data_IF_953475264345
#
_entry.id   IF_953475264345
#
_cell.length_a   1.000
_cell.length_b   1.000
_cell.length_c   1.000
_cell.angle_alpha   90.00
_cell.angle_beta   90.00
_cell.angle_gamma   90.00
#
_symmetry.space_group_name_H-M   'P 1'
#
loop_
_entity.id
_entity.type
_entity.pdbx_description
1 polymer ?
#
# COMPACT_ATOMS: atom_id res chain seq x y z
N UNK A 1 27.35 -34.82 -39.09
CA UNK A 1 28.16 -33.49 -38.62
C UNK A 1 26.20 -33.26 -38.19
N UNK A 2 26.05 -33.29 -37.57
CA UNK A 2 24.71 -33.60 -36.56
C UNK A 2 25.01 -31.44 -36.32
N UNK A 3 24.46 -30.19 -36.57
CA UNK A 3 24.53 -29.55 -36.26
C UNK A 3 23.25 -29.65 -35.04
N UNK A 4 23.96 -28.98 -33.66
CA UNK A 4 23.13 -28.84 -32.47
C UNK A 4 22.01 -28.34 -33.01
N UNK A 5 20.42 -27.98 -32.73
CA UNK A 5 19.06 -27.65 -32.97
C UNK A 5 19.14 -26.66 -32.33
N UNK A 6 19.83 -25.55 -32.09
CA UNK A 6 19.73 -24.29 -31.11
C UNK A 6 18.08 -24.61 -30.24
N UNK A 7 17.94 -24.40 -29.10
CA UNK A 7 16.74 -24.55 -28.55
C UNK A 7 15.52 -23.32 -28.99
N UNK A 8 14.33 -23.77 -29.50
CA UNK A 8 13.53 -22.97 -29.83
C UNK A 8 13.21 -21.38 -28.99
N UNK A 9 13.33 -21.67 -27.38
CA UNK A 9 13.56 -20.33 -26.84
C UNK A 9 14.62 -19.75 -26.57
N UNK A 10 15.90 -19.97 -27.40
CA UNK A 10 17.28 -19.14 -27.42
C UNK A 10 16.75 -17.69 -27.89
N UNK A 11 16.46 -17.55 -28.77
CA UNK A 11 16.14 -15.98 -29.64
C UNK A 11 15.73 -15.04 -28.43
N UNK A 12 14.71 -15.89 -27.82
CA UNK A 12 13.70 -15.17 -26.61
C UNK A 12 14.65 -14.62 -25.34
N UNK A 13 15.21 -15.95 -24.73
CA UNK A 13 16.32 -15.59 -23.72
C UNK A 13 17.39 -14.66 -24.38
N UNK A 14 17.85 -14.77 -24.99
CA UNK A 14 19.40 -13.70 -25.35
C UNK A 14 18.00 -12.73 -25.57
N UNK A 15 17.07 -12.45 -25.86
CA UNK A 15 16.50 -11.11 -25.94
C UNK A 15 16.13 -10.24 -24.19
N UNK A 16 15.77 -11.31 -23.47
CA UNK A 16 15.41 -11.05 -22.05
C UNK A 16 17.04 -10.55 -21.63
N UNK A 17 17.85 -11.70 -21.64
CA UNK A 17 19.01 -10.96 -21.10
C UNK A 17 19.66 -9.97 -21.59
N UNK A 18 19.84 -9.83 -22.31
CA UNK A 18 20.01 -8.18 -23.45
C UNK A 18 19.71 -6.98 -22.64
N UNK A 19 17.78 -7.03 -22.30
CA UNK A 19 17.57 -6.36 -21.73
C UNK A 19 17.92 -5.85 -19.88
N UNK A 20 19.01 -6.86 -19.74
CA UNK A 20 19.27 -7.03 -18.19
C UNK A 20 18.68 -7.55 -17.45
N UNK A 21 18.23 -8.61 -17.60
CA UNK A 21 17.36 -9.55 -16.87
C UNK A 21 17.86 -10.01 -15.57
N UNK A 22 17.72 -9.51 -14.10
CA UNK A 22 18.73 -10.43 -13.36
C UNK A 22 17.30 -10.79 -12.05
N UNK A 23 17.64 -12.07 -11.35
CA UNK A 23 19.03 -12.95 -11.55
C UNK A 23 19.15 -13.82 -12.88
N UNK A 24 19.93 -13.95 -13.71
CA UNK A 24 20.04 -14.88 -14.33
C UNK A 24 19.60 -16.12 -14.20
N UNK A 25 19.79 -16.74 -13.05
CA UNK A 25 19.61 -18.40 -12.45
C UNK A 25 18.40 -18.20 -12.92
N UNK A 26 16.99 -17.03 -12.95
CA UNK A 26 15.66 -17.35 -13.22
C UNK A 26 15.23 -17.05 -14.54
N UNK A 27 16.65 -16.66 -15.41
CA UNK A 27 16.31 -16.13 -16.78
C UNK A 27 14.93 -17.26 -17.99
N UNK A 28 15.39 -18.74 -17.31
CA UNK A 28 14.61 -19.71 -18.07
C UNK A 28 13.55 -19.39 -17.71
N UNK A 29 13.23 -19.05 -16.21
CA UNK A 29 11.41 -19.48 -15.75
C UNK A 29 11.01 -18.05 -16.55
N UNK A 30 11.37 -17.08 -16.26
CA UNK A 30 11.14 -15.73 -17.28
C UNK A 30 10.79 -15.97 -18.84
N UNK A 31 11.68 -17.20 -19.55
CA UNK A 31 11.34 -17.06 -20.93
C UNK A 31 10.27 -18.03 -21.16
N UNK A 32 10.59 -18.99 -20.19
CA UNK A 32 9.18 -19.59 -20.09
C UNK A 32 7.73 -18.82 -20.01
N UNK A 33 7.98 -18.66 -19.14
CA UNK A 33 6.49 -17.42 -18.72
C UNK A 33 6.32 -16.58 -20.49
N UNK A 34 7.19 -15.88 -20.43
CA UNK A 34 7.36 -14.89 -22.25
C UNK A 34 6.74 -15.91 -23.16
N UNK A 35 7.13 -17.24 -23.22
CA UNK A 35 6.94 -17.67 -24.39
C UNK A 35 5.40 -18.48 -24.16
N UNK A 36 4.74 -18.46 -22.86
CA UNK A 36 3.38 -18.81 -23.39
C UNK A 36 1.92 -17.61 -23.45
N UNK A 37 2.88 -16.46 -23.56
CA UNK A 37 2.08 -14.77 -24.67
C UNK A 37 2.71 -15.20 -25.99
N UNK A 38 2.51 -15.66 -26.85
CA UNK A 38 3.11 -16.02 -28.12
C UNK A 38 3.21 -14.13 -28.50
N UNK A 39 2.19 -13.91 -28.65
CA UNK A 39 2.07 -11.78 -29.27
C UNK A 39 3.29 -11.16 -28.90
N UNK A 40 3.01 -10.84 -27.43
CA UNK A 40 4.06 -10.19 -26.93
C UNK A 40 5.49 -10.94 -26.70
N UNK A 41 5.43 -12.39 -26.79
CA UNK A 41 7.35 -12.60 -27.00
C UNK A 41 7.67 -11.89 -28.45
N UNK A 42 6.98 -11.89 -29.62
CA UNK A 42 7.15 -11.46 -30.74
C UNK A 42 7.28 -9.80 -30.23
N UNK A 43 6.72 -9.61 -29.92
CA UNK A 43 6.59 -8.03 -29.30
C UNK A 43 7.93 -7.36 -28.70
N UNK A 44 8.15 -8.43 -28.10
CA UNK A 44 9.38 -8.17 -27.16
C UNK A 44 10.93 -8.07 -28.20
N UNK A 45 10.66 -9.54 -29.13
CA UNK A 45 11.58 -9.69 -29.57
C UNK A 45 11.85 -8.43 -30.75
N UNK A 46 10.87 -8.04 -31.38
CA UNK A 46 10.63 -7.16 -32.14
C UNK A 46 11.63 -5.53 -31.33
N UNK A 47 10.54 -5.10 -30.56
CA UNK A 47 11.30 -4.10 -29.74
C UNK A 47 13.06 -3.99 -29.90
N UNK A 48 13.33 -5.19 -29.32
CA UNK A 48 14.85 -5.97 -28.66
C UNK A 48 15.87 -5.26 -30.26
N UNK A 49 15.24 -6.09 -31.61
CA UNK A 49 15.74 -5.61 -32.70
C UNK A 49 15.59 -4.24 -33.49
N UNK A 50 14.87 -3.54 -32.61
CA UNK A 50 14.89 -1.79 -32.95
C UNK A 50 15.40 -1.27 -32.17
N UNK A 51 16.14 -1.76 -31.28
CA UNK A 51 17.70 -1.28 -30.68
C UNK A 51 17.02 -1.12 -29.28
N UNK A 52 15.36 -1.48 -28.62
CA UNK A 52 14.91 -1.36 -27.25
C UNK A 52 15.04 0.40 -27.28
N UNK A 53 14.26 1.14 -27.92
CA UNK A 53 14.02 2.79 -27.95
C UNK A 53 12.77 2.90 -26.81
N UNK A 54 13.12 4.03 -25.82
CA UNK A 54 12.43 4.75 -25.12
C UNK A 54 10.71 4.89 -25.98
N UNK A 55 9.92 4.59 -25.56
CA UNK A 55 8.46 5.15 -26.30
C UNK A 55 7.94 6.06 -26.13
N UNK A 56 7.93 6.70 -27.47
CA UNK A 56 7.42 8.20 -28.15
C UNK A 56 6.00 7.80 -27.86
N UNK A 57 5.76 8.54 -26.78
CA UNK A 57 3.91 8.92 -26.56
C UNK A 57 2.93 9.76 -27.78
N UNK A 58 3.82 10.60 -28.01
CA UNK A 58 2.88 11.48 -29.29
C UNK A 58 3.18 11.08 -30.34
N UNK A 59 4.09 9.91 -30.54
CA UNK A 59 3.83 9.37 -31.97
C UNK A 59 3.35 7.67 -31.98
N UNK A 60 3.65 7.16 -30.81
CA UNK A 60 2.76 5.35 -30.07
C UNK A 60 3.93 4.75 -30.46
N UNK A 61 5.14 5.08 -30.67
CA UNK A 61 6.00 4.27 -31.36
C UNK A 61 6.97 3.74 -29.81
N UNK A 62 7.64 2.41 -29.89
CA UNK A 62 7.41 1.57 -31.01
C UNK A 62 6.24 1.05 -30.71
N UNK A 63 4.77 0.68 -31.95
CA UNK A 63 3.75 0.39 -32.00
C UNK A 63 3.60 -0.74 -30.92
N UNK A 64 4.41 -2.09 -30.76
CA UNK A 64 4.81 -3.24 -30.00
C UNK A 64 4.38 -2.52 -28.84
N UNK A 65 4.93 -1.68 -28.07
CA UNK A 65 4.95 -1.07 -26.60
C UNK A 65 3.23 -0.73 -26.19
N UNK A 66 2.39 -0.41 -27.58
CA UNK A 66 0.99 0.24 -27.67
C UNK A 66 0.30 -0.42 -27.29
N UNK A 67 0.19 -2.31 -27.93
CA UNK A 67 -0.84 -2.80 -27.78
C UNK A 67 -1.89 -2.99 -26.45
N UNK A 68 -3.06 -3.02 -26.31
CA UNK A 68 -3.45 -3.25 -25.58
C UNK A 68 -3.20 -4.54 -24.44
N UNK A 69 -3.23 -4.21 -22.85
CA UNK A 69 -3.16 -5.25 -22.16
C UNK A 69 -4.71 -5.30 -21.66
N UNK A 70 -4.83 -6.08 -20.62
CA UNK A 70 -6.17 -6.43 -19.88
C UNK A 70 -6.11 -4.80 -18.35
N UNK A 71 -7.15 -4.63 -18.29
CA UNK A 71 -7.09 -3.27 -17.39
C UNK A 71 -6.77 -2.28 -17.81
N UNK A 72 -6.65 -1.77 -19.56
CA UNK A 72 -6.20 -0.46 -20.16
C UNK A 72 -4.88 -0.51 -19.97
N UNK A 73 -3.88 -1.53 -19.34
CA UNK A 73 -2.51 -0.96 -19.78
C UNK A 73 -1.88 -1.30 -20.92
N UNK A 74 -0.73 -1.08 -21.43
CA UNK A 74 0.36 -1.17 -22.44
C UNK A 74 1.52 -1.53 -21.25
N UNK A 75 2.79 -2.11 -22.68
CA UNK A 75 4.22 -2.12 -22.16
C UNK A 75 4.85 -0.81 -21.64
N UNK A 76 4.31 -0.13 -22.87
CA UNK A 76 4.23 1.98 -22.89
C UNK A 76 4.04 2.07 -21.66
N UNK A 77 2.42 2.09 -21.07
CA UNK A 77 2.11 2.96 -19.98
C UNK A 77 2.80 2.02 -18.33
N UNK A 78 3.39 0.85 -18.54
CA UNK A 78 3.83 0.44 -17.54
C UNK A 78 5.55 0.98 -17.37
N UNK A 79 5.80 1.23 -18.51
CA UNK A 79 7.41 1.80 -18.59
C UNK A 79 7.43 3.18 -18.25
N UNK A 80 6.54 4.45 -18.44
CA UNK A 80 6.11 5.83 -18.04
C UNK A 80 5.57 5.83 -16.75
N UNK A 81 4.61 4.91 -16.41
CA UNK A 81 3.43 5.24 -15.35
C UNK A 81 3.86 4.24 -14.01
N UNK A 82 4.67 3.47 -14.30
CA UNK A 82 5.12 2.35 -13.27
C UNK A 82 6.55 2.44 -12.93
N UNK A 83 7.41 3.29 -13.69
CA UNK A 83 8.60 3.51 -13.71
C UNK A 83 9.43 2.35 -14.31
N UNK A 84 9.01 1.16 -14.48
CA UNK A 84 9.49 -0.07 -14.68
C UNK A 84 10.38 -0.31 -16.13
N UNK A 85 11.26 -0.59 -15.95
CA UNK A 85 12.43 -1.16 -17.13
C UNK A 85 12.08 -1.45 -18.16
N UNK A 86 11.91 -1.74 -19.18
CA UNK A 86 11.15 -2.28 -20.03
C UNK A 86 11.01 -4.00 -20.28
N UNK A 87 12.43 -4.71 -19.62
CA UNK A 87 11.79 -6.10 -18.95
C UNK A 87 10.92 -6.58 -17.85
N UNK A 88 10.88 -5.44 -16.93
CA UNK A 88 10.04 -5.33 -15.83
C UNK A 88 8.58 -5.01 -16.76
N UNK A 89 8.64 -4.01 -17.08
CA UNK A 89 7.05 -4.22 -18.22
C UNK A 89 6.71 -5.29 -18.74
N UNK A 90 7.34 -5.81 -19.43
CA UNK A 90 7.33 -7.02 -20.65
C UNK A 90 6.66 -8.36 -19.60
N UNK A 91 7.51 -8.61 -18.75
CA UNK A 91 6.91 -9.19 -17.45
C UNK A 91 5.72 -8.84 -16.62
N UNK A 92 5.39 -7.91 -16.34
CA UNK A 92 3.95 -7.58 -15.80
C UNK A 92 3.01 -7.78 -16.87
N UNK A 93 3.30 -7.62 -17.93
CA UNK A 93 2.48 -7.59 -19.13
C UNK A 93 2.02 -9.22 -19.41
N UNK A 94 2.74 -10.20 -19.18
CA UNK A 94 3.00 -11.55 -19.17
C UNK A 94 1.38 -11.57 -18.31
N UNK A 95 2.18 -11.31 -16.73
CA UNK A 95 0.81 -11.86 -15.60
C UNK A 95 -0.29 -10.85 -16.05
N UNK A 96 -0.28 -9.72 -16.45
CA UNK A 96 -1.48 -9.32 -16.87
C UNK A 96 -2.48 -10.05 -17.85
N UNK A 97 -1.56 -10.66 -18.73
CA UNK A 97 -2.32 -11.20 -19.90
C UNK A 97 -2.59 -12.37 -19.36
N UNK A 98 -2.09 -13.75 -18.62
CA UNK A 98 -2.11 -14.94 -18.19
C UNK A 98 -3.41 -15.02 -17.18
N UNK A 99 -2.95 -13.72 -15.92
CA UNK A 99 -3.80 -13.93 -14.93
C UNK A 99 -4.13 -12.09 -14.44
N UNK A 100 -4.98 -11.93 -15.22
CA UNK A 100 -5.39 -10.13 -15.18
C UNK A 100 -5.79 -9.85 -13.51
N UNK A 101 -6.45 -10.40 -12.84
CA UNK A 101 -6.61 -10.31 -11.57
C UNK A 101 -5.36 -10.26 -10.63
N UNK A 102 -4.40 -11.36 -10.76
CA UNK A 102 -3.25 -10.90 -10.14
C UNK A 102 -2.00 -10.42 -10.65
N UNK A 103 -2.22 -10.13 -11.64
CA UNK A 103 -1.15 -9.10 -12.11
C UNK A 103 -1.97 -7.70 -11.81
N UNK A 104 -3.06 -7.08 -11.77
CA UNK A 104 -3.35 -5.81 -11.38
C UNK A 104 -3.49 -6.42 -9.85
N UNK A 105 -3.74 -6.67 -9.17
CA UNK A 105 -3.21 -6.96 -7.51
C UNK A 105 -1.47 -6.72 -7.29
N UNK A 106 -0.65 -6.94 -8.08
CA UNK A 106 0.67 -6.73 -8.12
C UNK A 106 1.13 -5.41 -8.59
N UNK A 107 0.78 -4.90 -9.77
CA UNK A 107 0.50 -3.56 -9.95
C UNK A 107 0.06 -2.73 -8.77
N UNK A 108 -0.52 -2.69 -8.02
CA UNK A 108 -1.54 -2.23 -6.74
C UNK A 108 -0.75 -2.28 -5.51
N UNK A 109 0.27 -3.27 -5.63
CA UNK A 109 1.01 -3.79 -4.67
C UNK A 109 2.14 -2.48 -5.08
N UNK A 110 2.60 -2.59 -6.19
CA UNK A 110 3.81 -1.56 -6.38
C UNK A 110 3.43 -0.52 -6.16
N UNK A 111 2.39 -0.17 -6.28
CA UNK A 111 1.81 1.88 -6.12
C UNK A 111 1.87 1.80 -4.45
N UNK A 112 1.54 0.81 -3.46
CA UNK A 112 1.81 0.95 -2.60
C UNK A 112 2.99 1.03 -1.41
N UNK A 113 3.79 -0.07 -1.97
CA UNK A 113 4.99 -0.57 -1.16
C UNK A 113 6.46 -0.14 -2.02
N UNK A 114 6.12 0.69 -3.42
CA UNK A 114 7.36 0.48 -4.30
C UNK A 114 7.89 -0.84 -4.73
N UNK A 115 8.74 -0.85 -5.28
CA UNK A 115 9.26 -2.49 -5.64
C UNK A 115 10.85 -2.01 -5.83
N UNK A 116 12.05 -2.77 -5.73
CA UNK A 116 13.51 -2.79 -5.88
C UNK A 116 13.84 -2.88 -7.00
N UNK A 117 14.34 -1.88 -7.93
CA UNK A 117 15.16 -1.89 -8.99
C UNK A 117 16.57 -1.87 -9.24
N UNK A 118 17.28 -3.11 -9.77
CA UNK A 118 18.69 -3.39 -9.78
C UNK A 118 19.20 -2.28 -10.79
N UNK A 119 20.20 -1.00 -10.31
CA UNK A 119 20.87 -1.06 -11.41
C UNK A 119 22.10 -1.81 -12.28
N UNK A 120 22.35 -0.87 -13.07
CA UNK A 120 23.96 -1.54 -13.66
C UNK A 120 25.02 -1.67 -12.95
N UNK A 121 25.12 -0.87 -11.53
CA UNK A 121 26.36 -1.53 -10.66
C UNK A 121 25.96 -2.10 -9.84
N UNK A 122 25.01 -2.78 -10.04
CA UNK A 122 24.37 -3.85 -9.36
C UNK A 122 24.12 -3.17 -7.88
N UNK A 123 23.74 -1.75 -7.57
CA UNK A 123 23.43 -1.14 -6.19
C UNK A 123 21.73 -1.58 -6.94
N UNK A 124 20.98 -1.24 -5.52
CA UNK A 124 19.16 -1.32 -5.64
C UNK A 124 18.71 0.18 -5.08
N UNK A 125 17.84 0.53 -6.18
CA UNK A 125 16.77 1.54 -5.86
C UNK A 125 15.67 0.95 -5.29
N UNK A 126 14.97 1.98 -4.32
CA UNK A 126 12.98 1.51 -3.75
C UNK A 126 12.99 2.53 -4.65
N UNK A 127 11.89 2.09 -5.70
CA UNK A 127 11.08 2.96 -6.51
C UNK A 127 10.11 3.08 -6.23
N UNK A 128 8.99 4.00 -6.17
CA UNK A 128 7.53 4.18 -6.21
C UNK A 128 7.18 4.92 -7.26
N UNK A 129 6.52 4.73 -8.02
CA UNK A 129 6.28 4.90 -9.20
C UNK A 129 5.54 6.36 -8.85
N UNK A 130 5.27 6.84 -9.94
CA UNK A 130 4.93 8.85 -9.59
C UNK A 130 3.18 8.60 -9.76
N UNK A 131 3.01 9.91 -9.36
CA UNK A 131 1.31 10.19 -9.06
C UNK A 131 0.93 10.60 -10.44
N UNK A 132 1.26 9.77 -11.59
CA UNK A 132 0.09 10.43 -12.31
C UNK A 132 -1.59 10.34 -12.73
N UNK A 133 -2.04 11.39 -13.27
CA UNK A 133 -3.09 11.26 -13.30
C UNK A 133 -4.21 10.01 -13.51
N UNK A 134 -3.38 9.36 -14.95
CA UNK A 134 -4.32 7.84 -14.71
C UNK A 134 -4.16 6.78 -13.75
N UNK A 135 -3.66 7.32 -12.65
CA UNK A 135 -3.76 6.37 -11.86
C UNK A 135 -4.88 6.48 -10.41
N UNK A 136 -5.23 5.39 -9.97
CA UNK A 136 -6.14 5.84 -9.29
C UNK A 136 -5.73 7.32 -7.60
N UNK A 137 -6.22 8.23 -7.96
CA UNK A 137 -6.61 9.07 -6.82
C UNK A 137 -7.44 9.59 -6.13
N UNK A 138 -7.51 10.52 -5.18
CA UNK A 138 -8.44 10.72 -4.23
C UNK A 138 -9.18 12.29 -5.22
N UNK A 139 -10.61 11.57 -5.25
CA UNK A 139 -10.61 13.06 -5.75
C UNK A 139 -10.93 14.89 -5.05
N UNK A 140 -10.57 14.52 -3.62
CA UNK A 140 -10.92 15.54 -2.76
C UNK A 140 -9.44 15.75 -3.05
N UNK A 141 -8.37 15.28 -2.39
CA UNK A 141 -7.05 15.84 -2.14
C UNK A 141 -5.83 15.19 -3.23
N UNK A 142 -6.10 14.47 -4.14
CA UNK A 142 -5.58 14.52 -5.41
C UNK A 142 -4.18 12.96 -4.76
N UNK A 143 -4.18 12.86 -3.15
CA UNK A 143 -3.20 11.40 -3.23
C UNK A 143 -3.31 10.50 -4.06
N UNK A 144 -2.95 9.45 -3.74
CA UNK A 144 -3.15 7.93 -3.77
C UNK A 144 -4.06 7.80 -3.40
N UNK A 145 -5.61 7.11 -3.96
CA UNK A 145 -6.55 6.38 -3.36
C UNK A 145 -6.88 5.73 -4.51
N UNK A 146 -7.12 4.11 -3.77
CA UNK A 146 -7.52 3.35 -4.80
C UNK A 146 -9.11 2.70 -4.41
N UNK A 147 -9.77 2.47 -5.13
CA UNK A 147 -11.21 2.05 -4.87
C UNK A 147 -11.37 1.07 -3.64
N UNK A 148 -10.58 0.00 -3.79
CA UNK A 148 -10.61 -0.87 -2.39
C UNK A 148 -10.28 -0.48 -1.06
N UNK A 149 -9.67 0.90 -1.32
CA UNK A 149 -9.70 1.28 0.59
C UNK A 149 -10.94 1.96 0.77
N UNK A 150 -11.44 1.58 1.62
CA UNK A 150 -12.83 2.47 2.13
C UNK A 150 -12.89 3.65 2.55
N UNK A 151 -11.74 4.31 2.75
CA UNK A 151 -11.43 5.48 3.54
C UNK A 151 -9.78 6.02 2.87
N UNK A 152 -9.79 7.32 2.22
CA UNK A 152 -8.55 7.68 1.95
C UNK A 152 -7.19 8.20 2.67
N UNK A 153 -6.27 7.59 3.09
CA UNK A 153 -5.58 7.60 4.04
C UNK A 153 -4.69 9.27 4.29
N UNK A 154 -4.81 10.23 3.50
CA UNK A 154 -4.20 11.30 3.07
C UNK A 154 -5.07 12.09 3.64
N UNK A 155 -6.43 12.32 3.45
CA UNK A 155 -7.64 13.49 3.69
C UNK A 155 -8.83 12.71 4.19
N UNK A 156 -9.03 11.48 4.39
CA UNK A 156 -10.01 10.88 5.22
C UNK A 156 -11.16 10.61 4.06
N UNK A 157 -11.02 11.11 3.16
CA UNK A 157 -12.56 11.23 2.08
C UNK A 157 -12.95 9.53 2.09
N UNK A 158 -14.22 9.14 2.27
CA UNK A 158 -14.70 8.15 2.00
C UNK A 158 -15.79 7.61 1.26
N UNK A 159 -15.68 7.08 -0.30
CA UNK A 159 -16.02 6.77 -1.61
C UNK A 159 -17.18 5.75 -1.42
N UNK A 160 -17.56 4.64 -0.55
CA UNK A 160 -18.32 3.84 -0.38
C UNK A 160 -18.49 4.04 1.28
N UNK A 161 -19.39 4.18 1.56
CA UNK A 161 -20.09 3.98 3.06
C UNK A 161 -20.54 2.51 3.58
N UNK A 162 -19.14 2.20 3.93
CA UNK A 162 -18.99 0.54 4.59
C UNK A 162 -19.79 0.44 5.53
N UNK A 163 -21.42 0.42 5.61
CA UNK A 163 -22.82 0.10 6.19
C UNK A 163 -22.33 -0.96 6.59
N UNK A 164 -22.81 -2.22 7.66
CA UNK A 164 -23.50 -3.74 7.49
C UNK A 164 -24.40 -4.17 6.23
N UNK A 165 -24.95 -3.17 6.09
CA UNK A 165 -25.82 -3.33 5.17
C UNK A 165 -25.47 -3.27 3.48
N UNK A 166 -24.34 -3.16 3.43
CA UNK A 166 -24.06 -3.19 1.92
C UNK A 166 -22.81 -3.98 1.36
N UNK A 167 -22.94 -5.36 2.14
CA UNK A 167 -21.94 -6.68 1.55
C UNK A 167 -22.06 -7.56 2.18
N UNK A 168 -22.03 -9.13 2.22
CA UNK A 168 -21.38 -10.35 2.73
C UNK A 168 -20.73 -9.98 3.58
N UNK A 169 -21.04 -10.11 5.13
CA UNK A 169 -19.87 -10.44 6.25
C UNK A 169 -18.64 -11.26 6.14
N UNK A 170 -17.57 -10.65 6.40
CA UNK A 170 -16.58 -11.52 6.30
C UNK A 170 -17.11 -12.28 7.04
N UNK A 171 -17.39 -13.85 6.90
CA UNK A 171 -18.18 -14.71 7.49
C UNK A 171 -16.73 -15.41 8.10
N UNK A 172 -16.36 -16.11 7.00
CA UNK A 172 -14.55 -16.77 7.13
C UNK A 172 -13.85 -15.81 8.45
N UNK A 173 -13.58 -14.12 8.37
CA UNK A 173 -12.72 -13.69 8.72
C UNK A 173 -13.45 -13.74 10.03
N UNK A 174 -14.46 -13.45 10.78
CA UNK A 174 -15.36 -13.59 11.79
C UNK A 174 -15.03 -14.78 12.29
N UNK A 175 -15.19 -16.21 11.65
CA UNK A 175 -14.76 -17.72 12.20
C UNK A 175 -13.50 -17.06 12.71
N UNK A 176 -12.67 -17.02 12.02
CA UNK A 176 -10.70 -16.75 12.28
C UNK A 176 -11.03 -16.15 13.66
N UNK A 177 -11.33 -15.20 13.49
CA UNK A 177 -11.22 -14.22 14.63
C UNK A 177 -12.32 -15.20 16.29
N UNK A 178 -12.98 -15.85 16.54
CA UNK A 178 -13.43 -16.28 17.14
C UNK A 178 -12.60 -17.97 17.33
N UNK A 179 -11.68 -18.51 16.63
CA UNK A 179 -11.15 -19.83 16.98
C UNK A 179 -9.82 -19.74 17.64
N UNK A 180 -9.62 -18.02 17.84
CA UNK A 180 -8.63 -17.73 18.88
C UNK A 180 -8.61 -18.08 20.08
N UNK A 181 -7.93 -18.95 20.67
CA UNK A 181 -8.42 -19.47 22.05
C UNK A 181 -9.53 -19.70 23.19
N UNK A 182 -9.99 -21.14 22.92
CA UNK A 182 -10.40 -21.43 24.11
C UNK A 182 -9.55 -21.23 25.44
N UNK A 183 -9.88 -19.81 25.82
CA UNK A 183 -9.23 -19.50 27.45
C UNK A 183 -10.00 -20.70 27.98
N UNK A 184 -9.31 -22.00 29.14
CA UNK A 184 -10.18 -23.03 30.13
C UNK A 184 -10.73 -21.83 31.22
N UNK A 185 -11.89 -22.47 31.07
CA UNK A 185 -13.19 -22.01 31.95
C UNK A 185 -12.46 -22.12 33.18
N UNK A 186 -12.52 -21.09 34.00
CA UNK A 186 -13.15 -21.07 35.33
C UNK A 186 -13.43 -19.52 35.36
N UNK A 187 -14.88 -19.00 34.75
CA UNK A 187 -16.17 -18.22 34.99
C UNK A 187 -17.02 -18.81 36.17
N UNK A 188 -17.18 -17.57 37.07
CA UNK A 188 -18.14 -18.00 37.97
C UNK A 188 -19.35 -17.36 37.52
N UNK A 189 -20.87 -17.79 37.93
CA UNK A 189 -21.79 -17.47 37.63
C UNK A 189 -22.31 -16.19 37.13
N UNK A 190 -23.09 -16.39 36.16
CA UNK A 190 -23.92 -14.92 35.29
C UNK A 190 -24.55 -14.34 36.24
N UNK A 191 -24.28 -13.05 35.75
CA UNK A 191 -25.58 -11.68 36.28
C UNK A 191 -25.70 -11.04 34.45
N UNK A 192 -27.06 -11.19 34.37
CA UNK A 192 -27.73 -10.90 32.88
C UNK A 192 -27.65 -9.37 32.72
N UNK A 193 -28.31 -9.24 31.33
CA UNK A 193 -28.37 -7.95 31.24
C UNK A 193 -29.88 -7.21 31.02
N UNK A 194 -29.69 -5.67 31.97
CA UNK A 194 -30.55 -5.20 32.64
C UNK A 194 -30.41 -4.60 33.78
N UNK A 195 -29.67 -3.47 34.02
CA UNK A 195 -29.59 -2.65 34.91
C UNK A 195 -29.73 -0.95 34.18
N UNK A 196 -30.72 -0.32 34.37
CA UNK A 196 -30.87 1.37 34.24
C UNK A 196 -29.67 2.29 34.65
N UNK A 197 -28.59 2.34 33.87
CA UNK A 197 -27.73 3.38 34.69
C UNK A 197 -28.60 4.65 34.86
N UNK A 198 -28.69 4.97 36.30
CA UNK A 198 -28.98 6.09 37.24
C UNK A 198 -28.14 7.11 36.62
N UNK A 199 -29.09 8.37 36.53
CA UNK A 199 -27.69 9.80 36.32
C UNK A 199 -27.55 10.33 37.49
N UNK A 200 -26.74 10.29 37.83
CA UNK A 200 -25.48 10.98 39.03
C UNK A 200 -24.84 11.89 38.08
N UNK A 201 -25.49 13.28 37.67
CA UNK A 201 -25.09 14.55 37.52
C UNK A 201 -23.91 15.17 38.24
N UNK A 202 -22.96 15.17 37.41
CA UNK A 202 -21.98 16.86 37.60
C UNK A 202 -21.86 17.49 36.12
N UNK A 203 -23.02 18.22 35.67
CA UNK A 203 -23.05 19.25 34.41
C UNK A 203 -21.45 19.35 34.01
N UNK A 204 -20.50 19.02 33.93
CA UNK A 204 -19.21 19.08 33.48
C UNK A 204 -19.36 19.27 32.05
N UNK A 205 -19.24 20.64 31.50
CA UNK A 205 -19.63 20.80 29.93
C UNK A 205 -18.11 21.26 29.19
N UNK A 206 -17.81 20.71 28.38
CA UNK A 206 -16.39 21.14 27.23
C UNK A 206 -16.73 22.23 26.96
N UNK A 207 -15.45 23.46 27.40
CA UNK A 207 -15.32 24.76 27.07
C UNK A 207 -15.19 25.00 25.57
N UNK A 208 -14.87 24.11 25.13
CA UNK A 208 -14.68 24.93 23.46
C UNK A 208 -15.84 24.41 22.74
N UNK A 209 -17.01 23.22 23.07
CA UNK A 209 -17.87 22.38 22.33
C UNK A 209 -19.46 22.31 22.88
N UNK A 210 -19.10 22.56 24.18
CA UNK A 210 -20.28 22.92 25.15
C UNK A 210 -21.26 21.63 25.51
N UNK A 211 -20.52 19.94 24.27
CA UNK A 211 -20.92 18.82 25.29
C UNK A 211 -20.58 18.56 26.64
N UNK A 212 -21.73 17.70 27.02
CA UNK A 212 -21.63 16.92 28.47
C UNK A 212 -20.29 16.45 28.29
N UNK A 213 -19.76 16.18 30.01
CA UNK A 213 -18.21 15.36 29.90
C UNK A 213 -18.94 14.75 31.23
N UNK A 214 -18.15 13.39 31.17
CA UNK A 214 -18.38 11.84 32.01
C UNK A 214 -17.20 12.71 33.18
N UNK A 215 -17.71 12.37 34.52
CA UNK A 215 -16.62 13.02 35.73
C UNK A 215 -15.11 12.48 35.64
N UNK A 216 -15.05 11.76 34.76
CA UNK A 216 -13.06 11.73 34.84
C UNK A 216 -12.77 11.83 32.92
N UNK A 217 -13.36 12.46 32.72
CA UNK A 217 -12.87 12.61 31.11
C UNK A 217 -11.37 13.65 30.90
N UNK A 218 -10.54 13.34 30.58
CA UNK A 218 -9.18 14.32 30.67
C UNK A 218 -9.68 14.18 28.94
N UNK A 219 -10.19 14.30 27.91
CA UNK A 219 -10.88 14.63 26.63
C UNK A 219 -12.21 14.76 26.50
N UNK A 220 -12.40 15.31 25.30
CA UNK A 220 -13.57 15.99 25.25
C UNK A 220 -14.25 15.02 23.91
N UNK A 221 -14.91 13.95 24.18
CA UNK A 221 -14.93 12.63 23.49
C UNK A 221 -15.57 13.56 21.67
N UNK A 222 -15.61 14.79 21.67
CA UNK A 222 -16.96 15.36 20.64
C UNK A 222 -16.17 16.52 20.08
N UNK A 223 -15.21 16.70 20.32
CA UNK A 223 -14.06 18.21 19.87
C UNK A 223 -12.25 17.71 19.64
N UNK A 224 -12.31 17.00 20.86
CA UNK A 224 -11.01 16.60 21.20
C UNK A 224 -10.15 16.97 22.11
N UNK A 225 -11.10 18.13 22.51
CA UNK A 225 -10.54 19.07 23.70
C UNK A 225 -10.15 18.77 24.80
N UNK A 226 -8.92 18.87 25.20
CA UNK A 226 -8.21 18.13 26.64
C UNK A 226 -9.19 19.34 27.48
N UNK A 227 -9.41 18.23 28.36
CA UNK A 227 -10.45 18.82 29.85
C UNK A 227 -9.39 18.61 31.13
N UNK A 228 -8.90 20.24 31.41
CA UNK A 228 -7.63 19.72 32.78
C UNK A 228 -8.29 19.16 33.90
N UNK A 229 -8.23 18.18 34.17
CA UNK A 229 -8.18 17.64 35.36
C UNK A 229 -7.49 18.54 36.77
N UNK A 230 -7.78 19.15 37.75
CA UNK A 230 -6.62 19.72 38.40
C UNK A 230 -6.07 18.42 39.47
N UNK A 231 -4.77 19.01 39.54
CA UNK A 231 -3.80 18.01 39.74
C UNK A 231 -3.26 18.87 40.86
N UNK A 232 -2.86 18.03 42.16
CA UNK A 232 -2.26 18.67 43.49
C UNK A 232 -0.61 19.23 43.35
N UNK A 233 -0.14 19.48 44.08
CA UNK A 233 1.14 20.46 43.62
C UNK A 233 2.55 19.80 43.02
N UNK A 234 2.87 19.98 42.14
CA UNK A 234 4.28 20.44 42.07
C UNK A 234 5.55 19.98 42.57
N UNK A 235 6.37 18.82 41.52
CA UNK A 235 8.13 19.11 41.69
C UNK A 235 8.59 19.56 40.00
N UNK A 236 9.85 20.02 39.78
CA UNK A 236 10.05 20.45 38.94
C UNK A 236 10.27 20.67 38.05
N UNK A 237 9.60 20.63 36.56
CA UNK A 237 9.74 20.12 35.02
C UNK A 237 11.07 20.14 34.14
N UNK A 238 11.55 19.52 34.14
CA UNK A 238 13.01 19.62 33.22
C UNK A 238 12.82 20.17 31.77
N UNK A 239 13.75 20.37 31.29
CA UNK A 239 13.69 21.10 29.36
C UNK A 239 13.95 20.10 28.54
N UNK A 240 13.04 19.78 27.40
CA UNK A 240 13.90 18.52 26.48
C UNK A 240 15.00 19.08 26.07
N UNK A 241 16.11 18.36 25.60
CA UNK A 241 17.39 19.12 25.06
C UNK A 241 17.63 19.28 23.52
N UNK A 242 16.09 18.58 22.84
CA UNK A 242 16.65 18.66 21.74
C UNK A 242 15.38 19.21 21.16
N UNK A 243 14.09 20.07 22.01
CA UNK A 243 13.19 21.04 21.51
C UNK A 243 13.15 21.91 22.27
N UNK A 244 14.00 21.76 23.40
CA UNK A 244 13.38 23.02 24.39
C UNK A 244 11.93 22.90 25.17
N UNK A 245 11.29 22.11 24.63
CA UNK A 245 9.65 22.12 25.36
C UNK A 245 9.79 21.05 27.05
N UNK A 246 9.19 22.06 27.38
CA UNK A 246 9.15 21.32 29.19
C UNK A 246 8.63 20.29 29.18
N UNK A 247 9.40 19.13 29.79
CA UNK A 247 8.61 17.88 29.72
C UNK A 247 8.47 17.60 31.56
N UNK A 248 7.47 16.94 31.69
CA UNK A 248 6.57 16.56 32.85
C UNK A 248 7.81 15.88 33.57
N UNK A 249 7.87 15.91 34.85
CA UNK A 249 8.67 15.31 35.69
C UNK A 249 8.34 13.70 35.85
N UNK A 250 9.58 12.84 35.66
CA UNK A 250 9.94 11.61 35.49
C UNK A 250 8.72 11.38 34.37
N UNK A 251 8.87 12.20 32.64
CA UNK A 251 8.72 11.79 31.90
C UNK A 251 9.85 10.97 30.47
N UNK A 252 9.37 9.67 30.48
CA UNK A 252 10.15 8.91 29.71
C UNK A 252 10.61 9.27 28.20
N UNK A 253 9.88 10.15 27.88
CA UNK A 253 9.40 10.73 26.26
C UNK A 253 9.28 11.99 26.04
N UNK A 254 9.75 12.54 25.60
CA UNK A 254 9.03 14.30 25.09
C UNK A 254 7.59 14.16 24.58
N UNK A 255 6.72 14.85 25.21
CA UNK A 255 5.49 14.98 24.55
C UNK A 255 5.40 15.69 22.85
N UNK A 256 6.43 16.43 23.02
CA UNK A 256 6.68 17.71 21.29
C UNK A 256 7.25 17.06 20.10
N UNK A 257 8.47 16.19 20.69
CA UNK A 257 9.23 15.92 20.18
C UNK A 257 9.37 14.10 19.77
N UNK A 258 9.07 13.49 20.77
CA UNK A 258 9.21 11.77 20.87
C UNK A 258 10.63 11.42 21.51
N UNK A 259 11.51 12.61 21.49
CA UNK A 259 12.87 12.16 22.04
C UNK A 259 12.81 11.08 23.24
N UNK A 260 13.31 10.30 23.44
CA UNK A 260 13.65 9.60 25.18
C UNK A 260 14.50 10.31 25.71
N UNK A 261 13.86 10.63 27.03
CA UNK A 261 14.34 11.29 27.98
C UNK A 261 15.16 10.73 29.15
N UNK A 262 15.12 9.41 29.25
CA UNK A 262 15.45 8.61 30.01
C UNK A 262 17.09 8.22 30.59
#
# INVERSE_FOLDING_TARGET
MVTPQEHPLLPLATAIANLGYQPTSLLWNATQRMAQVPGLAQDLLAYVKAGSPPPDFSQQQPASLFKPLPGGYSVATLIRDYQFQAIGAFLIAVELSLRPDQGKALLNYFLHRGYWRTNTDGSRDLIFPPLTEQLPQCPQCRSRWFEDLPRCPSCGLVRRHVTVEDGPLPLEELATMTQTQSVDQKVPAAIAPNHPVSPTSVNRRCAQCHHPLSQNSHFCPHCGAVVAVAAAPIEHPSACPKCGHLARPGAKFCSHCGLNLN
#
